data_IF_954141913053
#
_entry.id   IF_954141913053
#
_cell.length_a   1.000
_cell.length_b   1.000
_cell.length_c   1.000
_cell.angle_alpha   90.00
_cell.angle_beta   90.00
_cell.angle_gamma   90.00
#
_symmetry.space_group_name_H-M   'P 1'
#
loop_
_entity.id
_entity.type
_entity.pdbx_description
1 polymer ?
#
# COMPACT_ATOMS: atom_id res chain seq x y z
N UNK A 1 37.07 29.92 10.14
CA UNK A 1 36.63 29.46 8.86
C UNK A 1 35.36 28.55 9.16
N UNK A 2 34.04 29.08 8.99
CA UNK A 2 33.14 27.91 9.32
C UNK A 2 33.47 26.77 8.36
N UNK A 3 32.88 25.40 9.61
CA UNK A 3 32.52 24.70 8.61
C UNK A 3 31.49 24.17 8.50
N UNK A 4 31.12 23.63 7.38
CA UNK A 4 29.40 23.47 6.89
C UNK A 4 29.14 21.60 7.53
N UNK A 5 28.86 21.97 8.73
CA UNK A 5 29.08 21.05 9.86
C UNK A 5 27.43 20.71 10.43
N UNK A 6 26.67 19.65 10.90
CA UNK A 6 25.58 19.73 11.65
C UNK A 6 24.48 20.58 10.79
N UNK A 7 24.40 20.81 9.53
CA UNK A 7 23.05 21.30 8.63
C UNK A 7 22.57 19.58 8.12
N UNK A 8 21.42 19.83 7.83
CA UNK A 8 20.62 18.89 6.83
C UNK A 8 20.18 19.22 5.27
N UNK A 9 20.52 18.30 4.59
CA UNK A 9 20.31 18.33 3.15
C UNK A 9 19.40 17.46 2.72
N UNK A 10 18.50 18.14 2.46
CA UNK A 10 17.22 17.62 1.95
C UNK A 10 16.90 17.55 0.74
N UNK A 11 16.91 16.35 -0.22
CA UNK A 11 16.21 16.15 -1.53
C UNK A 11 15.47 15.52 -1.71
N UNK A 12 14.48 15.32 -2.61
CA UNK A 12 12.84 14.09 -2.75
C UNK A 12 14.04 13.17 -3.46
N UNK A 13 14.56 12.69 -2.86
CA UNK A 13 15.73 11.87 -2.86
C UNK A 13 15.06 10.17 -3.74
N UNK A 14 13.28 10.20 -3.61
CA UNK A 14 12.87 9.42 -4.54
C UNK A 14 12.84 9.02 -5.95
N UNK A 15 12.74 10.65 -6.19
CA UNK A 15 12.87 11.07 -7.89
C UNK A 15 13.93 11.06 -7.87
N UNK A 16 14.26 10.28 -8.59
CA UNK A 16 15.99 9.73 -9.75
C UNK A 16 16.24 11.00 -10.47
N UNK A 17 15.36 11.73 -11.08
CA UNK A 17 16.17 12.63 -11.81
C UNK A 17 17.20 13.64 -10.67
N UNK A 18 18.60 14.03 -11.35
CA UNK A 18 19.21 15.08 -10.47
C UNK A 18 19.28 16.38 -10.93
N UNK A 19 18.16 16.92 -11.86
CA UNK A 19 17.81 17.78 -11.85
C UNK A 19 16.55 18.30 -11.07
N UNK A 20 16.52 17.97 -10.40
CA UNK A 20 15.08 17.96 -9.32
C UNK A 20 15.73 18.59 -7.85
N UNK A 21 16.62 18.06 -8.05
CA UNK A 21 17.98 18.22 -6.79
C UNK A 21 18.25 19.23 -6.40
N UNK A 22 18.44 19.51 -4.98
CA UNK A 22 19.60 20.94 -4.94
C UNK A 22 20.98 19.74 -5.05
N UNK A 23 21.97 20.31 -5.68
CA UNK A 23 23.52 19.55 -6.28
C UNK A 23 24.20 20.79 -5.66
N UNK A 24 25.48 19.90 -5.30
CA UNK A 24 26.72 20.85 -4.73
C UNK A 24 26.95 20.67 -5.38
N UNK A 25 27.90 21.83 -6.52
CA UNK A 25 29.32 21.41 -7.15
C UNK A 25 30.52 22.26 -6.29
N UNK A 26 31.50 21.19 -6.20
CA UNK A 26 32.99 21.92 -6.02
C UNK A 26 33.48 23.26 -6.48
N UNK A 27 34.20 23.93 -6.16
CA UNK A 27 35.08 25.08 -6.75
C UNK A 27 36.06 24.22 -7.39
N UNK A 28 36.62 25.09 -8.61
CA UNK A 28 37.84 24.81 -8.78
C UNK A 28 39.33 24.76 -8.17
N UNK A 29 39.91 23.26 -8.37
CA UNK A 29 40.97 23.01 -7.69
C UNK A 29 42.19 23.32 -8.02
N UNK A 30 42.90 23.90 -7.26
CA UNK A 30 44.46 24.11 -7.45
C UNK A 30 45.22 23.31 -8.09
N UNK A 31 45.65 23.89 -9.80
CA UNK A 31 46.58 22.87 -10.38
C UNK A 31 48.00 22.39 -9.56
N UNK A 32 48.49 23.21 -8.54
CA UNK A 32 49.67 23.44 -7.90
C UNK A 32 49.26 22.65 -6.38
N UNK A 33 48.09 22.32 -5.78
CA UNK A 33 47.75 21.83 -4.84
C UNK A 33 46.88 21.52 -4.43
N UNK A 34 46.39 20.68 -5.56
CA UNK A 34 45.04 19.85 -5.71
C UNK A 34 44.41 18.99 -4.68
N UNK A 35 45.33 18.40 -3.94
CA UNK A 35 45.23 17.40 -3.16
C UNK A 35 45.17 17.89 -1.68
N UNK A 36 45.32 19.79 -1.51
CA UNK A 36 45.19 20.37 -0.38
C UNK A 36 43.71 21.08 -0.25
N UNK A 37 43.01 21.55 -0.86
CA UNK A 37 41.83 22.70 -0.97
C UNK A 37 40.76 21.01 -1.14
N UNK A 38 39.91 20.85 -0.08
CA UNK A 38 38.43 20.47 -0.16
C UNK A 38 37.59 21.08 0.25
N UNK A 39 36.20 20.71 0.10
CA UNK A 39 35.19 21.44 0.67
C UNK A 39 34.63 20.27 1.56
N UNK A 40 34.53 20.48 2.70
CA UNK A 40 34.31 19.30 3.65
C UNK A 40 32.89 19.38 4.17
N UNK A 41 31.98 18.77 3.61
CA UNK A 41 30.58 18.02 3.91
C UNK A 41 30.68 16.82 4.88
N UNK A 42 31.27 16.33 5.89
CA UNK A 42 31.31 15.63 6.69
C UNK A 42 30.32 16.05 7.80
N UNK A 43 29.64 14.90 8.53
CA UNK A 43 29.30 15.13 9.57
C UNK A 43 27.58 16.23 9.11
N UNK A 44 27.23 15.84 8.20
CA UNK A 44 26.12 16.52 7.69
C UNK A 44 25.03 15.70 7.61
N UNK A 45 23.57 16.23 7.86
CA UNK A 45 22.82 14.50 7.51
C UNK A 45 21.81 15.14 6.78
N UNK A 46 21.62 13.72 5.39
CA UNK A 46 21.61 13.78 4.24
C UNK A 46 19.88 13.03 4.04
N UNK A 47 19.29 13.43 4.85
CA UNK A 47 17.59 12.94 4.68
C UNK A 47 17.36 11.81 4.31
N UNK A 48 18.26 10.52 5.10
CA UNK A 48 18.00 8.86 5.07
C UNK A 48 18.55 8.46 3.34
N UNK A 49 19.41 9.28 2.53
CA UNK A 49 20.13 8.97 1.36
C UNK A 49 21.52 8.42 1.36
N UNK A 50 21.12 7.16 0.44
CA UNK A 50 22.48 6.19 0.11
C UNK A 50 23.43 7.11 -0.28
N UNK A 51 24.88 6.31 -0.29
CA UNK A 51 25.89 6.94 -0.95
C UNK A 51 26.00 7.01 -2.19
N UNK A 52 25.15 6.40 -2.83
CA UNK A 52 24.90 6.98 -3.91
C UNK A 52 24.44 7.93 -4.80
N UNK A 53 22.93 8.22 -3.48
CA UNK A 53 22.10 9.25 -4.17
C UNK A 53 23.19 10.59 -3.99
N UNK A 54 23.82 10.39 -2.92
CA UNK A 54 24.83 11.86 -2.45
C UNK A 54 25.92 11.49 -3.41
N UNK A 55 26.91 11.05 -3.71
CA UNK A 55 27.50 10.66 -4.73
C UNK A 55 27.34 11.67 -6.27
N UNK A 56 26.07 11.14 -6.42
CA UNK A 56 25.38 11.66 -7.87
C UNK A 56 24.52 13.40 -7.31
N UNK A 57 24.59 13.68 -6.17
CA UNK A 57 23.97 15.08 -5.78
C UNK A 57 25.25 15.83 -5.86
N UNK A 58 26.38 15.08 -5.57
CA UNK A 58 27.93 16.21 -5.36
C UNK A 58 28.58 16.12 -7.03
N UNK A 59 28.92 17.26 -7.89
CA UNK A 59 29.92 17.08 -8.47
C UNK A 59 31.54 18.27 -7.83
N UNK A 60 32.35 16.58 -8.07
CA UNK A 60 33.44 16.86 -7.53
C UNK A 60 34.64 16.63 -8.42
N UNK A 61 36.22 16.25 -7.76
CA UNK A 61 37.15 15.82 -8.80
C UNK A 61 36.80 14.87 -9.45
N UNK A 62 36.22 13.85 -8.70
CA UNK A 62 35.91 12.47 -9.71
C UNK A 62 35.04 12.22 -10.34
N UNK A 63 34.21 13.57 -10.63
CA UNK A 63 33.41 13.69 -11.88
C UNK A 63 34.31 14.84 -13.11
N UNK A 64 34.51 15.62 -12.36
CA UNK A 64 35.68 16.24 -13.23
C UNK A 64 36.86 17.37 -12.63
N UNK A 65 37.92 16.24 -12.95
CA UNK A 65 39.63 16.40 -12.56
C UNK A 65 40.20 17.78 -11.90
N UNK A 66 39.28 18.98 -12.98
CA UNK A 66 39.24 20.34 -12.71
C UNK A 66 38.66 20.72 -11.04
N UNK A 67 37.81 20.09 -10.42
CA UNK A 67 37.53 20.51 -9.23
C UNK A 67 38.11 19.98 -8.17
N UNK A 68 37.61 20.48 -6.85
CA UNK A 68 38.21 20.06 -5.73
C UNK A 68 37.47 18.73 -5.31
N UNK A 69 38.14 17.83 -4.53
CA UNK A 69 37.35 17.00 -3.75
C UNK A 69 36.48 17.63 -2.82
N UNK A 70 35.33 16.99 -2.65
CA UNK A 70 34.32 17.02 -1.37
C UNK A 70 34.17 15.92 -0.57
N UNK A 71 34.93 15.13 0.54
CA UNK A 71 34.99 14.61 1.67
C UNK A 71 33.24 14.58 2.34
N UNK A 72 32.60 13.71 2.28
CA UNK A 72 31.60 13.58 2.63
C UNK A 72 30.79 12.58 3.98
N UNK A 73 31.68 11.94 3.69
CA UNK A 73 31.59 10.28 4.98
C UNK A 73 32.90 10.80 5.96
N UNK A 74 32.43 10.31 7.47
CA UNK A 74 30.89 10.50 7.40
C UNK A 74 30.10 11.04 7.23
N UNK A 75 28.87 10.43 7.65
CA UNK A 75 27.45 11.08 7.11
C UNK A 75 26.16 10.88 8.72
N UNK A 76 25.45 11.79 9.28
CA UNK A 76 24.87 11.71 10.49
C UNK A 76 23.90 10.94 10.22
N UNK A 77 23.66 9.87 10.97
CA UNK A 77 22.55 9.18 11.06
C UNK A 77 21.33 9.37 12.09
N UNK A 78 21.94 10.57 12.90
CA UNK A 78 20.69 11.08 13.80
C UNK A 78 20.68 12.82 13.11
N UNK A 79 19.31 13.04 13.11
CA UNK A 79 19.07 14.40 12.34
C UNK A 79 19.27 15.50 13.51
N UNK A 80 20.08 16.51 13.06
CA UNK A 80 20.81 17.26 14.38
C UNK A 80 20.00 18.68 14.76
N UNK A 81 19.61 18.44 15.35
CA UNK A 81 18.78 19.57 16.85
C UNK A 81 18.98 21.23 16.72
N UNK A 82 20.67 20.98 16.18
CA UNK A 82 21.31 22.37 16.11
C UNK A 82 20.71 23.51 14.61
N UNK A 83 20.45 22.42 13.63
CA UNK A 83 19.68 22.75 12.04
C UNK A 83 18.41 23.44 12.49
N UNK A 84 18.32 24.33 11.60
CA UNK A 84 16.77 24.56 11.14
C UNK A 84 15.19 23.78 11.42
N UNK A 85 14.74 24.33 11.85
CA UNK A 85 13.66 23.11 12.05
C UNK A 85 13.37 22.34 10.71
N UNK A 86 13.20 20.78 10.84
CA UNK A 86 12.69 20.09 9.35
C UNK A 86 11.37 18.86 10.40
N UNK A 87 11.39 18.02 9.16
CA UNK A 87 11.04 17.26 9.59
C UNK A 87 11.79 16.06 9.03
N UNK A 88 12.05 15.12 9.95
CA UNK A 88 12.50 14.04 10.04
C UNK A 88 12.69 13.18 8.53
N UNK A 89 11.33 12.60 9.42
CA UNK A 89 10.73 11.48 8.54
C UNK A 89 9.17 11.58 9.17
N UNK A 90 8.36 10.58 8.29
CA UNK A 90 7.01 10.75 7.93
C UNK A 90 6.65 9.32 7.68
N UNK A 91 6.48 7.99 9.01
CA UNK A 91 6.18 6.66 9.00
C UNK A 91 4.99 6.50 8.96
N UNK A 92 4.13 5.86 8.32
CA UNK A 92 2.78 5.47 7.93
C UNK A 92 2.97 4.02 8.32
N UNK A 93 1.58 3.28 9.23
CA UNK A 93 1.67 2.01 9.26
C UNK A 93 0.05 1.45 9.46
N UNK A 94 -0.39 0.63 9.60
CA UNK A 94 -1.57 -0.13 9.39
C UNK A 94 -2.14 -0.15 10.28
N UNK A 95 -3.16 -0.52 10.80
CA UNK A 95 -3.84 -0.25 12.74
C UNK A 95 -3.13 -1.22 13.37
N UNK A 96 -2.63 -2.69 12.67
CA UNK A 96 -1.88 -3.84 13.37
C UNK A 96 -0.43 -3.37 13.79
N UNK A 97 0.40 -2.23 12.96
CA UNK A 97 1.48 -1.62 13.32
C UNK A 97 2.65 -2.02 12.69
N UNK A 98 2.04 -2.30 11.30
CA UNK A 98 2.77 -3.06 10.49
C UNK A 98 2.78 -1.59 9.07
N UNK A 99 4.15 -1.75 8.50
CA UNK A 99 4.20 -0.44 6.93
C UNK A 99 4.18 -1.66 5.96
N UNK A 100 3.14 -1.87 5.02
CA UNK A 100 3.38 -2.50 3.88
C UNK A 100 4.32 -2.06 2.97
N UNK A 101 4.61 -3.03 2.43
CA UNK A 101 6.04 -2.87 1.19
C UNK A 101 5.53 -1.93 -0.34
N UNK A 102 6.81 -1.24 0.06
CA UNK A 102 6.80 0.27 -0.71
C UNK A 102 5.70 1.20 -0.37
N UNK A 103 5.33 1.54 0.81
CA UNK A 103 4.68 2.29 1.48
C UNK A 103 2.90 2.31 0.88
N UNK A 104 2.51 1.28 0.39
CA UNK A 104 1.10 0.89 -0.60
C UNK A 104 0.10 0.21 0.26
N UNK A 105 -0.89 0.97 0.42
CA UNK A 105 -2.32 0.96 1.63
C UNK A 105 -3.42 0.76 0.88
N UNK A 106 -4.43 0.45 1.28
CA UNK A 106 -5.64 -0.26 0.78
C UNK A 106 -6.79 0.73 1.34
N UNK A 107 -7.75 0.50 1.08
CA UNK A 107 -8.84 1.08 1.84
C UNK A 107 -9.11 0.67 3.23
N UNK A 108 -7.97 1.24 4.33
CA UNK A 108 -7.41 0.70 5.19
C UNK A 108 -7.52 2.30 6.55
N UNK A 109 -7.66 2.09 8.05
CA UNK A 109 -7.30 2.90 8.77
C UNK A 109 -5.65 3.29 8.51
N UNK A 110 -5.13 4.46 8.75
CA UNK A 110 -3.65 4.15 8.77
C UNK A 110 -3.16 4.95 9.98
N UNK A 111 -2.26 4.74 10.77
CA UNK A 111 -1.35 5.64 11.60
C UNK A 111 -0.31 6.45 11.44
N UNK A 112 -0.36 7.50 11.55
CA UNK A 112 0.37 8.58 10.76
C UNK A 112 1.71 8.99 12.13
N UNK A 113 3.14 8.81 11.55
CA UNK A 113 4.05 9.71 12.84
C UNK A 113 5.04 10.04 12.43
N UNK A 114 4.46 11.24 12.25
CA UNK A 114 6.03 12.97 11.86
C UNK A 114 6.87 12.68 13.23
N UNK A 115 8.03 12.80 12.56
CA UNK A 115 9.38 13.05 13.62
C UNK A 115 10.08 14.80 13.39
N UNK A 116 10.37 14.89 14.18
CA UNK A 116 11.40 16.31 14.18
C UNK A 116 12.07 16.17 14.78
N UNK A 117 13.35 17.22 13.99
CA UNK A 117 14.63 17.17 14.11
C UNK A 117 14.75 18.05 15.68
N UNK A 118 13.94 18.37 16.18
CA UNK A 118 14.51 19.13 17.69
C UNK A 118 12.89 19.12 18.14
N UNK A 119 13.08 19.41 19.36
CA UNK A 119 11.92 20.23 20.75
C UNK A 119 11.04 21.20 19.79
N UNK A 120 9.61 20.81 19.49
CA UNK A 120 8.87 21.69 18.95
C UNK A 120 7.74 22.37 20.17
N UNK A 121 7.14 23.52 19.96
CA UNK A 121 6.37 24.26 20.57
C UNK A 121 4.76 23.34 20.58
N UNK A 122 4.96 22.03 21.37
CA UNK A 122 3.84 21.19 20.99
C UNK A 122 2.04 22.19 22.01
N UNK A 123 2.18 23.31 22.21
CA UNK A 123 1.35 24.09 22.06
C UNK A 123 0.24 24.73 20.51
N UNK A 124 0.90 24.13 19.89
CA UNK A 124 0.89 24.89 18.34
C UNK A 124 1.28 23.52 17.47
N UNK A 125 -0.08 22.89 16.91
CA UNK A 125 -0.09 21.94 15.70
C UNK A 125 0.51 22.36 14.37
N UNK A 126 1.20 21.36 13.75
CA UNK A 126 2.06 21.25 12.32
C UNK A 126 0.55 20.90 11.48
N UNK A 127 0.33 21.12 10.59
CA UNK A 127 -0.54 21.25 9.33
C UNK A 127 0.05 19.79 9.07
N UNK A 128 -0.47 18.79 8.74
CA UNK A 128 -0.14 17.37 8.08
C UNK A 128 -1.39 17.40 7.09
N UNK A 129 -0.61 17.05 5.85
CA UNK A 129 -1.73 17.16 4.76
C UNK A 129 -1.20 15.91 3.53
N UNK A 130 -2.01 15.61 2.97
CA UNK A 130 -1.58 15.24 2.00
C UNK A 130 -2.55 14.65 0.35
N UNK A 131 -1.97 14.86 -0.91
CA UNK A 131 -3.29 14.88 -2.14
C UNK A 131 -2.11 14.38 -3.38
N UNK A 132 -2.84 14.27 -4.50
CA UNK A 132 -2.34 13.78 -5.45
C UNK A 132 -1.37 15.01 -6.50
N UNK A 133 -1.78 16.10 -6.13
CA UNK A 133 -1.45 17.54 -7.07
C UNK A 133 -1.39 18.58 -5.66
N UNK A 134 -0.27 19.56 -6.33
CA UNK A 134 0.33 20.85 -5.68
C UNK A 134 -1.26 21.33 -5.06
N UNK A 135 -1.48 21.75 -4.27
CA UNK A 135 -0.64 22.04 -2.99
C UNK A 135 -0.85 21.00 -1.94
N UNK A 136 -1.21 19.62 -2.37
CA UNK A 136 -1.20 18.36 -1.18
C UNK A 136 -1.93 18.62 -0.69
N UNK A 137 -2.96 19.55 -0.52
CA UNK A 137 -4.35 19.62 0.92
C UNK A 137 -5.39 18.82 0.66
N UNK A 138 -5.38 17.77 -0.07
CA UNK A 138 -6.65 17.21 -0.81
C UNK A 138 -7.33 16.54 0.25
N UNK A 139 -6.74 16.15 1.24
CA UNK A 139 -7.39 15.62 2.46
C UNK A 139 -6.10 16.17 4.28
N UNK A 140 -6.74 16.30 5.06
CA UNK A 140 -6.05 17.01 6.48
C UNK A 140 -6.29 15.84 7.43
N UNK A 141 -4.73 15.33 7.87
CA UNK A 141 -4.63 14.56 8.57
C UNK A 141 -5.02 14.94 10.00
N UNK A 142 -6.07 14.49 11.04
CA UNK A 142 -6.30 14.92 12.22
C UNK A 142 -5.01 14.21 13.09
N UNK A 143 -4.48 15.05 14.45
CA UNK A 143 -3.48 14.05 15.33
C UNK A 143 -3.13 15.41 16.29
N UNK A 144 -2.29 14.77 17.24
CA UNK A 144 -1.39 15.45 18.43
C UNK A 144 -0.35 15.55 18.66
N UNK A 145 0.11 15.98 19.41
CA UNK A 145 1.74 15.28 19.75
C UNK A 145 1.95 14.68 21.16
N UNK A 146 2.36 13.46 20.69
CA UNK A 146 2.93 12.58 21.60
C UNK A 146 4.18 12.87 22.33
N UNK A 147 4.55 13.50 22.19
CA UNK A 147 5.82 14.17 22.61
C UNK A 147 6.51 15.31 21.67
N UNK A 148 7.73 16.49 22.41
CA UNK A 148 8.32 17.03 22.09
C UNK A 148 9.14 17.13 20.42
N UNK A 149 9.15 15.52 19.91
CA UNK A 149 9.31 16.02 18.60
C UNK A 149 8.73 14.70 17.73
N UNK A 150 8.10 13.81 18.61
CA UNK A 150 6.72 13.11 17.92
C UNK A 150 5.39 13.78 17.75
N UNK A 151 4.35 13.62 16.25
CA UNK A 151 3.03 13.82 16.20
C UNK A 151 2.53 12.98 15.79
N UNK A 152 1.63 12.83 15.82
CA UNK A 152 0.94 11.61 15.56
C UNK A 152 -0.56 11.94 15.44
N UNK A 153 -0.78 11.10 13.96
CA UNK A 153 -2.03 11.48 13.94
C UNK A 153 -3.03 9.68 12.94
N UNK A 154 -3.93 10.02 12.47
CA UNK A 154 -4.83 8.65 11.75
C UNK A 154 -5.55 9.03 10.97
N UNK A 155 -5.53 8.38 9.55
CA UNK A 155 -6.70 8.52 8.59
C UNK A 155 -7.37 7.13 8.16
N UNK A 156 -8.56 7.42 7.76
CA UNK A 156 -9.07 6.39 7.09
C UNK A 156 -8.97 6.60 5.57
N UNK A 157 -8.21 5.86 4.89
CA UNK A 157 -8.23 5.71 3.43
C UNK A 157 -9.45 5.03 2.59
N UNK A 158 -10.11 5.43 2.15
CA UNK A 158 -11.43 5.03 0.90
C UNK A 158 -11.25 5.26 -0.17
N UNK A 159 -12.57 4.13 -1.00
CA UNK A 159 -12.04 4.73 -2.74
C UNK A 159 -12.27 6.14 -2.86
N UNK A 160 -12.92 6.66 -1.77
CA UNK A 160 -13.25 8.58 -2.70
C UNK A 160 -11.62 9.11 -2.53
N UNK A 161 -11.31 8.79 -1.50
CA UNK A 161 -9.59 9.27 -1.17
C UNK A 161 -8.94 9.52 -2.53
N UNK A 162 -8.75 8.98 -3.70
CA UNK A 162 -8.70 8.77 -4.66
C UNK A 162 -7.26 7.66 -5.11
N UNK A 163 -6.98 6.53 -5.93
CA UNK A 163 -5.89 5.46 -5.89
C UNK A 163 -4.72 7.04 -6.56
N UNK A 164 -4.04 6.49 -6.36
CA UNK A 164 -2.49 6.24 -7.05
C UNK A 164 -1.22 6.85 -6.23
N UNK A 165 -0.28 7.36 -6.43
CA UNK A 165 0.71 8.31 -5.50
C UNK A 165 0.26 9.87 -5.01
N UNK A 166 0.45 9.75 -3.63
CA UNK A 166 -0.24 10.75 -2.70
C UNK A 166 1.25 11.54 -2.55
N UNK A 167 1.46 12.71 -2.17
CA UNK A 167 2.32 13.44 -1.83
C UNK A 167 2.04 13.52 -0.23
N UNK A 168 3.08 13.54 0.73
CA UNK A 168 2.82 14.24 2.11
C UNK A 168 3.30 15.28 1.88
N UNK A 169 2.39 16.41 2.67
CA UNK A 169 3.07 17.69 3.09
C UNK A 169 2.70 18.35 4.22
N UNK A 170 3.57 18.43 4.94
CA UNK A 170 3.88 18.90 6.65
C UNK A 170 4.48 20.27 6.97
N UNK A 171 3.74 21.30 7.50
CA UNK A 171 3.77 22.44 7.60
C UNK A 171 3.43 22.89 8.87
N UNK A 172 4.47 24.18 9.32
CA UNK A 172 3.71 25.29 10.47
C UNK A 172 3.97 24.46 11.88
N UNK A 173 5.26 24.02 12.10
CA UNK A 173 5.55 23.24 13.21
C UNK A 173 6.35 24.25 13.67
N UNK A 174 6.32 24.65 14.74
CA UNK A 174 7.12 26.17 15.65
C UNK A 174 8.14 25.23 16.80
N UNK A 175 9.28 25.33 16.30
CA UNK A 175 10.68 25.43 17.75
C UNK A 175 10.01 25.61 18.69
N UNK A 176 10.29 24.71 19.92
CA UNK A 176 10.32 25.23 21.46
C UNK A 176 11.33 26.25 21.94
N UNK A 177 12.33 26.16 21.27
CA UNK A 177 13.08 27.33 21.88
C UNK A 177 12.92 29.01 21.23
N UNK A 178 12.34 29.30 20.01
CA UNK A 178 12.23 29.90 19.32
C UNK A 178 10.82 29.98 18.54
N UNK A 179 9.55 31.01 18.82
CA UNK A 179 8.72 31.03 17.70
C UNK A 179 8.70 31.57 16.33
N UNK A 180 9.81 31.82 16.09
CA UNK A 180 10.38 32.81 14.51
C UNK A 180 11.06 30.73 13.52
N UNK A 181 11.33 30.02 14.54
CA UNK A 181 11.71 29.07 13.95
C UNK A 181 10.76 28.32 13.23
N UNK A 182 10.53 28.18 12.47
CA UNK A 182 8.87 27.14 12.01
C UNK A 182 9.33 26.17 10.85
N UNK A 183 9.21 25.03 10.84
CA UNK A 183 9.49 24.42 9.61
C UNK A 183 9.08 24.87 8.26
N UNK A 184 9.88 24.55 7.13
CA UNK A 184 9.57 25.18 5.92
C UNK A 184 8.38 24.19 5.35
N UNK A 185 7.79 24.56 4.20
CA UNK A 185 7.27 23.81 3.03
C UNK A 185 7.85 22.80 2.59
N UNK A 186 7.56 21.16 3.34
CA UNK A 186 8.06 19.80 3.32
C UNK A 186 7.43 19.10 2.25
N UNK A 187 6.69 19.67 1.31
CA UNK A 187 6.06 19.17 0.01
C UNK A 187 6.64 17.87 -0.43
N UNK A 188 6.05 17.07 -1.40
CA UNK A 188 7.19 16.25 -1.69
C UNK A 188 7.77 14.97 -1.42
N UNK A 189 8.94 15.48 -0.44
CA UNK A 189 9.69 14.42 -0.07
C UNK A 189 9.48 13.24 0.47
N UNK A 190 8.21 12.87 1.05
CA UNK A 190 7.74 11.84 1.77
C UNK A 190 6.03 11.51 0.46
N UNK A 191 6.51 10.06 0.20
CA UNK A 191 5.19 9.66 -0.45
C UNK A 191 5.07 8.44 0.06
N UNK A 192 2.98 7.59 -0.26
CA UNK A 192 2.95 6.38 -0.13
C UNK A 192 1.88 6.55 -1.80
N UNK A 193 1.70 5.13 -1.68
CA UNK A 193 0.79 4.48 -2.68
C UNK A 193 -0.93 4.33 -2.36
N UNK A 194 -1.65 4.74 -2.45
CA UNK A 194 -3.37 4.22 -2.60
C UNK A 194 -3.79 3.17 -3.69
N UNK A 195 -3.92 2.30 -2.79
CA UNK A 195 -4.56 1.16 -3.97
C UNK A 195 -5.57 0.78 -3.23
N UNK A 196 -6.98 1.72 -3.39
CA UNK A 196 -7.99 1.39 -3.17
C UNK A 196 -9.16 -0.02 -4.29
N UNK A 197 -8.59 0.49 -5.42
CA UNK A 197 -8.64 -0.82 -6.65
C UNK A 197 -8.38 -2.32 -5.58
N UNK A 198 -8.31 -2.56 -4.43
CA UNK A 198 -7.94 -4.06 -4.03
C UNK A 198 -9.23 -4.67 -3.77
N UNK A 199 -9.15 -5.95 -2.94
CA UNK A 199 -9.96 -6.74 -2.98
C UNK A 199 -11.69 -5.80 -2.53
N UNK A 200 -11.61 -5.29 -1.70
CA UNK A 200 -12.35 -4.20 -0.88
C UNK A 200 -13.64 -3.69 -2.40
N UNK A 201 -12.94 -3.17 -3.01
CA UNK A 201 -14.01 -2.84 -4.35
C UNK A 201 -14.39 -3.80 -5.34
N UNK A 202 -13.79 -5.22 -5.19
CA UNK A 202 -14.02 -6.42 -5.94
C UNK A 202 -15.53 -7.40 -5.01
N UNK A 203 -16.55 -7.13 -5.59
CA UNK A 203 -17.83 -7.64 -5.05
C UNK A 203 -18.58 -8.42 -5.74
N UNK A 204 -18.52 -9.41 -5.18
CA UNK A 204 -19.03 -10.86 -6.15
C UNK A 204 -20.11 -11.26 -5.61
N UNK A 205 -21.26 -11.64 -5.99
CA UNK A 205 -22.48 -12.23 -5.74
C UNK A 205 -22.48 -13.48 -6.82
N UNK A 206 -22.96 -14.97 -6.41
CA UNK A 206 -23.33 -15.62 -6.66
C UNK A 206 -25.13 -16.62 -6.78
N UNK A 207 -25.60 -16.61 -7.24
CA UNK A 207 -27.27 -17.29 -7.05
C UNK A 207 -27.29 -18.73 -8.09
N UNK A 208 -28.13 -19.90 -6.97
CA UNK A 208 -27.98 -21.10 -7.64
C UNK A 208 -29.43 -21.10 -8.52
N UNK A 209 -29.05 -21.36 -10.05
CA UNK A 209 -30.02 -21.83 -10.47
C UNK A 209 -30.08 -23.32 -11.57
N UNK A 210 -31.07 -23.87 -11.73
CA UNK A 210 -31.36 -25.29 -12.62
C UNK A 210 -30.28 -25.52 -13.52
N UNK A 211 -29.51 -26.61 -12.60
CA UNK A 211 -28.37 -26.67 -13.71
C UNK A 211 -27.15 -25.77 -13.80
N UNK A 212 -27.04 -24.67 -12.95
CA UNK A 212 -26.16 -23.42 -13.23
C UNK A 212 -25.86 -22.77 -11.89
N UNK A 213 -24.91 -21.66 -11.73
CA UNK A 213 -24.93 -20.92 -10.59
C UNK A 213 -24.26 -19.53 -11.74
N UNK A 214 -25.52 -18.35 -11.51
CA UNK A 214 -25.36 -17.14 -12.63
C UNK A 214 -24.37 -16.39 -10.66
N UNK A 215 -23.68 -15.68 -11.30
CA UNK A 215 -22.61 -14.82 -10.87
C UNK A 215 -22.44 -13.58 -11.15
N UNK A 216 -22.43 -12.20 -10.57
CA UNK A 216 -22.27 -11.06 -10.80
C UNK A 216 -21.55 -10.21 -10.16
N UNK A 217 -20.89 -9.04 -10.46
CA UNK A 217 -19.91 -8.70 -9.59
C UNK A 217 -19.99 -7.18 -10.18
N UNK A 218 -19.25 -6.44 -9.18
CA UNK A 218 -19.03 -5.15 -9.00
C UNK A 218 -17.60 -4.47 -9.05
N UNK A 219 -16.82 -4.26 -9.60
CA UNK A 219 -15.61 -3.63 -9.57
C UNK A 219 -15.29 -2.13 -9.99
N UNK A 220 -14.32 -1.42 -9.02
CA UNK A 220 -13.56 0.11 -9.16
C UNK A 220 -12.84 0.34 -10.51
N UNK A 221 -13.01 1.15 -11.15
CA UNK A 221 -12.21 1.34 -12.67
C UNK A 221 -10.28 1.09 -12.11
N UNK A 222 -10.32 0.34 -13.17
CA UNK A 222 -8.93 -0.11 -13.38
C UNK A 222 -8.53 0.35 -14.71
N UNK A 223 -7.22 1.38 -14.20
CA UNK A 223 -7.30 2.17 -16.08
C UNK A 223 -6.66 1.21 -16.72
N UNK A 224 -5.85 0.00 -16.38
CA UNK A 224 -5.69 -1.02 -17.16
C UNK A 224 -6.03 -2.45 -17.58
N UNK A 225 -7.13 -2.24 -17.00
CA UNK A 225 -8.51 -3.63 -17.06
C UNK A 225 -8.29 -3.95 -18.76
N UNK A 226 -7.55 -5.83 -18.42
CA UNK A 226 -7.83 -6.78 -19.91
C UNK A 226 -9.32 -7.42 -19.65
N UNK A 227 -9.53 -7.29 -18.30
CA UNK A 227 -10.55 -8.46 -17.58
C UNK A 227 -10.63 -8.91 -16.67
N UNK A 228 -11.24 -10.25 -16.61
CA UNK A 228 -11.32 -11.11 -15.22
C UNK A 228 -11.05 -12.43 -15.45
N UNK A 229 -10.76 -13.39 -14.40
CA UNK A 229 -10.76 -14.34 -13.98
C UNK A 229 -11.62 -15.33 -12.87
N UNK A 230 -12.57 -16.26 -13.29
CA UNK A 230 -13.30 -16.75 -11.95
C UNK A 230 -12.33 -18.42 -11.86
N UNK A 231 -12.60 -18.47 -10.35
CA UNK A 231 -12.21 -19.06 -10.25
C UNK A 231 -13.07 -19.80 -8.83
N UNK A 232 -13.39 -21.61 -8.66
CA UNK A 232 -14.25 -21.91 -7.92
C UNK A 232 -13.72 -23.07 -7.25
N UNK A 233 -14.36 -23.52 -5.78
CA UNK A 233 -14.18 -24.85 -5.38
C UNK A 233 -15.08 -25.02 -4.72
N UNK A 234 -15.43 -26.48 -4.30
CA UNK A 234 -16.10 -27.11 -3.24
C UNK A 234 -16.24 -26.46 -1.77
N UNK A 235 -14.89 -25.69 -0.96
CA UNK A 235 -14.81 -25.44 0.17
C UNK A 235 -14.26 -24.27 0.02
N UNK A 236 -14.48 -23.80 1.20
CA UNK A 236 -14.04 -22.34 1.03
C UNK A 236 -12.32 -22.10 1.80
N UNK A 237 -12.34 -23.12 1.96
CA UNK A 237 -10.56 -23.35 2.21
C UNK A 237 -9.73 -24.33 1.15
N UNK A 238 -10.16 -24.28 0.08
CA UNK A 238 -10.20 -25.67 -0.91
C UNK A 238 -8.88 -25.22 -1.53
N UNK A 239 -8.74 -25.84 -2.58
CA UNK A 239 -7.95 -25.20 -3.78
C UNK A 239 -8.86 -25.05 -4.87
N UNK A 240 -9.10 -23.73 -5.10
CA UNK A 240 -9.80 -22.95 -6.16
C UNK A 240 -9.05 -23.68 -7.80
N UNK A 241 -10.24 -23.62 -8.93
CA UNK A 241 -9.93 -23.80 -10.08
C UNK A 241 -10.64 -22.64 -10.98
N UNK A 242 -9.47 -22.23 -11.76
CA UNK A 242 -10.18 -21.51 -12.81
C UNK A 242 -11.26 -22.06 -13.73
N UNK A 243 -12.78 -21.28 -13.63
CA UNK A 243 -13.76 -21.83 -14.25
C UNK A 243 -14.13 -21.19 -15.65
N UNK A 244 -13.57 -20.31 -16.24
CA UNK A 244 -13.50 -19.66 -17.44
C UNK A 244 -12.15 -19.81 -18.05
N UNK A 245 -12.39 -20.53 -19.51
CA UNK A 245 -11.56 -21.13 -20.41
C UNK A 245 -10.63 -19.65 -20.92
N UNK A 246 -11.17 -18.56 -21.33
CA UNK A 246 -10.56 -17.41 -21.11
C UNK A 246 -10.83 -16.12 -20.62
N UNK A 247 -10.15 -15.32 -20.75
CA UNK A 247 -9.66 -14.15 -19.85
C UNK A 247 -11.48 -13.38 -19.98
N UNK A 248 -12.21 -13.09 -19.27
CA UNK A 248 -13.37 -12.44 -19.90
C UNK A 248 -13.60 -10.90 -20.17
N UNK A 249 -14.12 -10.59 -20.75
CA UNK A 249 -13.77 -8.89 -21.34
C UNK A 249 -13.91 -8.21 -20.33
N UNK A 250 -13.61 -7.12 -19.86
CA UNK A 250 -13.60 -5.69 -19.01
C UNK A 250 -14.91 -5.36 -18.86
N UNK A 251 -15.91 -5.13 -19.90
CA UNK A 251 -17.17 -4.87 -20.15
C UNK A 251 -17.83 -5.52 -19.29
N UNK A 252 -17.73 -7.02 -19.27
CA UNK A 252 -18.53 -8.25 -18.47
C UNK A 252 -18.89 -7.82 -17.47
N UNK A 253 -19.79 -7.81 -16.52
CA UNK A 253 -19.64 -7.91 -14.90
C UNK A 253 -20.65 -8.96 -14.73
N UNK A 254 -20.47 -10.14 -15.44
CA UNK A 254 -21.60 -11.27 -15.02
C UNK A 254 -20.95 -12.87 -15.85
N UNK A 255 -21.19 -13.80 -15.17
CA UNK A 255 -20.77 -14.84 -15.65
C UNK A 255 -21.31 -16.47 -15.48
N UNK A 256 -22.29 -17.34 -15.89
CA UNK A 256 -22.98 -18.31 -15.66
C UNK A 256 -21.78 -19.50 -15.82
N UNK A 257 -21.54 -20.11 -14.73
CA UNK A 257 -21.09 -21.88 -14.38
C UNK A 257 -22.30 -22.47 -14.57
N UNK A 258 -22.28 -23.20 -15.70
CA UNK A 258 -22.83 -24.77 -16.12
C UNK A 258 -22.11 -25.98 -15.67
N UNK A 259 -21.19 -26.12 -15.20
CA UNK A 259 -20.56 -27.01 -14.80
C UNK A 259 -20.37 -27.33 -13.73
N UNK A 260 -22.02 -27.16 -13.37
CA UNK A 260 -22.27 -28.15 -11.31
C UNK A 260 -23.01 -28.46 -11.20
N UNK A 261 -23.20 -29.22 -10.36
CA UNK A 261 -24.11 -30.54 -10.02
C UNK A 261 -24.97 -30.09 -9.11
N UNK A 262 -26.46 -30.62 -9.20
CA UNK A 262 -27.64 -30.37 -7.95
C UNK A 262 -26.92 -30.54 -6.99
N UNK A 263 -27.67 -28.91 -6.01
CA UNK A 263 -28.01 -29.51 -4.61
C UNK A 263 -26.21 -28.98 -3.80
N UNK A 264 -24.77 -29.45 -4.96
CA UNK A 264 -23.68 -29.57 -4.18
C UNK A 264 -23.37 -28.08 -4.36
N UNK A 265 -22.95 -27.78 -2.80
CA UNK A 265 -22.63 -25.99 -2.48
C UNK A 265 -21.08 -25.66 -3.52
N UNK A 266 -20.83 -24.28 -4.05
CA UNK A 266 -19.90 -23.85 -4.30
C UNK A 266 -19.43 -22.49 -4.12
N UNK A 267 -18.05 -22.58 -3.42
CA UNK A 267 -17.50 -21.20 -3.57
C UNK A 267 -17.20 -20.27 -4.71
N UNK A 268 -16.73 -19.43 -4.85
CA UNK A 268 -16.36 -18.62 -6.13
C UNK A 268 -15.65 -17.47 -5.36
N UNK A 269 -14.77 -16.77 -6.26
CA UNK A 269 -13.81 -15.72 -6.13
C UNK A 269 -13.59 -14.89 -7.69
N UNK A 270 -13.81 -13.91 -7.79
CA UNK A 270 -12.21 -13.66 -8.97
C UNK A 270 -11.16 -12.71 -8.65
N UNK A 271 -10.34 -12.55 -9.84
CA UNK A 271 -9.67 -11.54 -10.05
C UNK A 271 -9.10 -10.86 -11.60
N UNK A 272 -8.70 -9.74 -11.26
CA UNK A 272 -8.66 -8.64 -12.24
C UNK A 272 -7.06 -9.00 -13.02
N UNK A 273 -7.55 -9.05 -14.02
CA UNK A 273 -6.17 -9.04 -14.97
C UNK A 273 -5.84 -7.76 -15.66
N UNK A 274 -4.44 -7.54 -15.55
CA UNK A 274 -3.87 -6.21 -15.79
C UNK A 274 -2.18 -6.90 -16.70
N UNK A 275 -1.79 -5.47 -16.80
CA UNK A 275 -0.15 -5.89 -17.48
C UNK A 275 0.68 -6.14 -16.57
N UNK A 276 0.55 -6.34 -15.21
CA UNK A 276 1.54 -6.90 -14.12
C UNK A 276 1.10 -7.96 -13.79
N UNK A 277 -0.39 -8.63 -13.95
CA UNK A 277 -0.64 -9.83 -14.28
C UNK A 277 -1.90 -9.80 -13.74
N UNK A 278 -2.20 -10.68 -12.53
CA UNK A 278 -3.51 -10.98 -11.87
C UNK A 278 -3.42 -10.01 -10.85
N UNK A 279 -4.75 -10.02 -10.15
CA UNK A 279 -4.90 -8.81 -8.86
C UNK A 279 -5.23 -9.77 -7.52
N UNK A 280 -5.33 -9.27 -6.60
CA UNK A 280 -5.62 -10.12 -5.14
C UNK A 280 -7.29 -10.42 -5.81
N UNK A 281 -7.42 -11.82 -5.09
CA UNK A 281 -9.14 -12.11 -5.20
C UNK A 281 -10.03 -11.33 -4.55
N UNK A 282 -10.88 -11.57 -5.03
CA UNK A 282 -12.69 -10.64 -4.35
C UNK A 282 -12.90 -11.21 -3.24
N UNK A 283 -13.74 -10.78 -2.80
CA UNK A 283 -14.40 -11.38 -1.39
C UNK A 283 -15.01 -12.70 -2.23
N UNK A 284 -15.43 -13.53 -1.18
CA UNK A 284 -15.75 -14.82 -1.79
C UNK A 284 -17.27 -15.07 -1.76
N UNK A 285 -17.99 -15.74 -2.61
CA UNK A 285 -19.61 -15.90 -2.75
C UNK A 285 -19.78 -17.31 -2.56
N UNK A 286 -20.93 -17.51 -2.34
CA UNK A 286 -21.00 -19.24 -2.23
C UNK A 286 -22.84 -19.28 -3.02
N UNK A 287 -22.57 -19.99 -3.51
CA UNK A 287 -24.11 -20.87 -3.81
C UNK A 287 -24.33 -22.08 -4.43
N UNK A 288 -25.56 -22.54 -4.01
CA UNK A 288 -25.95 -23.90 -4.65
C UNK A 288 -27.06 -23.91 -5.64
N UNK A 289 -26.39 -25.29 -6.57
CA UNK A 289 -27.42 -24.95 -8.06
C UNK A 289 -28.59 -25.86 -7.20
N UNK A 290 -30.17 -25.27 -7.59
CA UNK A 290 -31.24 -25.67 -7.46
C UNK A 290 -31.19 -27.41 -7.64
N UNK A 291 -31.93 -27.95 -6.44
CA UNK A 291 -31.83 -29.07 -6.44
C UNK A 291 -32.60 -30.33 -6.96
N UNK A 292 -32.37 -30.70 -8.28
CA UNK A 292 -33.56 -31.53 -9.22
C UNK A 292 -33.48 -33.52 -8.98
N UNK A 293 -32.41 -33.61 -8.27
CA UNK A 293 -32.53 -35.05 -8.12
C UNK A 293 -33.03 -35.63 -6.78
N UNK A 294 -34.08 -36.47 -7.07
CA UNK A 294 -34.88 -37.06 -6.20
C UNK A 294 -34.40 -38.07 -4.92
N UNK A 295 -34.31 -38.36 -3.93
CA UNK A 295 -33.60 -38.96 -3.01
C UNK A 295 -34.29 -40.15 -3.45
N UNK A 296 -33.04 -41.33 -2.87
CA UNK A 296 -33.50 -42.97 -3.39
C UNK A 296 -33.46 -43.31 -2.14
N UNK A 297 -34.56 -43.97 -2.27
CA UNK A 297 -35.15 -45.23 -0.51
C UNK A 297 -34.64 -46.55 -1.35
N UNK A 298 -33.83 -46.81 -0.28
CA UNK A 298 -33.67 -48.46 -0.26
C UNK A 298 -33.81 -48.74 0.56
N UNK A 299 -34.31 -50.04 0.65
CA UNK A 299 -35.17 -50.88 1.27
C UNK A 299 -34.93 -52.59 1.25
N UNK A 300 -34.94 -53.25 2.55
CA UNK A 300 -34.74 -54.69 2.37
C UNK A 300 -35.73 -54.98 3.28
N UNK A 301 -36.60 -55.99 2.38
CA UNK A 301 -38.09 -56.18 2.17
C UNK A 301 -37.77 -57.05 3.26
N UNK A 302 -38.81 -58.12 4.38
CA UNK A 302 -38.50 -58.87 4.78
C UNK A 302 -39.32 -60.07 4.06
N UNK A 303 -38.75 -61.13 3.95
CA UNK A 303 -39.82 -62.14 2.67
C UNK A 303 -40.64 -62.74 3.63
N UNK A 304 -41.12 -62.73 4.93
CA UNK A 304 -42.21 -63.27 5.61
C UNK A 304 -42.44 -62.30 7.16
N UNK A 305 -43.61 -62.81 7.13
CA UNK A 305 -43.87 -61.87 8.58
C UNK A 305 -44.19 -63.05 9.67
N UNK A 306 -44.51 -63.01 10.68
CA UNK A 306 -45.16 -63.85 11.81
C UNK A 306 -46.36 -63.40 11.85
N UNK A 307 -47.08 -64.18 12.11
CA UNK A 307 -48.85 -63.86 12.79
C UNK A 307 -48.50 -63.46 14.40
N UNK A 308 -49.57 -62.54 14.17
CA UNK A 308 -49.37 -61.67 15.48
C UNK A 308 -47.95 -61.76 16.12
N UNK A 309 -46.92 -60.90 15.34
CA UNK A 309 -45.91 -60.30 16.15
C UNK A 309 -45.72 -58.88 14.95
N UNK A 310 -44.96 -58.04 15.98
CA UNK A 310 -44.68 -57.00 15.52
C UNK A 310 -43.32 -57.05 14.43
N UNK A 311 -43.80 -56.28 13.30
CA UNK A 311 -42.42 -56.17 11.81
C UNK A 311 -42.25 -54.93 11.84
N UNK A 312 -40.74 -54.73 12.31
CA UNK A 312 -40.24 -53.52 11.59
C UNK A 312 -39.08 -53.42 10.35
N UNK A 313 -40.06 -52.57 9.54
CA UNK A 313 -39.25 -52.35 8.12
C UNK A 313 -38.24 -50.87 9.02
N UNK A 314 -37.25 -51.28 7.96
CA UNK A 314 -36.08 -50.10 7.73
C UNK A 314 -35.68 -49.85 6.43
N UNK A 315 -35.93 -48.23 6.20
CA UNK A 315 -35.32 -47.96 5.09
C UNK A 315 -34.45 -47.16 5.04
N UNK A 316 -33.33 -47.19 4.19
CA UNK A 316 -32.21 -45.82 4.31
C UNK A 316 -33.08 -44.90 2.94
N UNK A 317 -33.04 -43.43 3.16
CA UNK A 317 -33.22 -42.51 2.16
C UNK A 317 -31.62 -42.08 2.37
N UNK A 318 -31.15 -41.42 1.12
CA UNK A 318 -29.77 -41.09 0.84
C UNK A 318 -30.23 -39.91 -0.31
N UNK A 319 -29.75 -38.76 -0.71
CA UNK A 319 -30.10 -38.04 -1.39
C UNK A 319 -28.63 -37.40 -1.75
N UNK A 320 -28.29 -36.54 -2.67
CA UNK A 320 -26.60 -35.92 -3.00
C UNK A 320 -26.70 -34.94 -2.00
#
# INVERSE_FOLDING_TARGET
>A
TGAFTNNAILNVWHDLDPMHWATIKAGNGDSTRRWVYTMDLRENFWGGAGTSLIDHAITDFSDDFNLMRVPYTPILTEAPATAYPFVVDVALTTTEGTTPAGNRFGAETTQWTVTFNRDMDTTKQPFVSFGPAEPFTAFTIPGDWVDARTWSGSFTMTPVTGDGWQSIRVVGGVAASNAWLTTGDDSERFRFEIITSGTEALNLQASGGIGEVALSWTQDDFDLLHGFNLYRSLTADGTFTRVNSSTINKTDTNFTDTDVAPGVLHYYYFTVVTDGGESDASNMAMASPTDTVEPVIAHNAPAFALVSENLTLRATATDN
#
